data_IF_531539508960
#
_entry.id   IF_531539508960
#
_cell.length_a   1.000
_cell.length_b   1.000
_cell.length_c   1.000
_cell.angle_alpha   90.00
_cell.angle_beta   90.00
_cell.angle_gamma   90.00
#
_symmetry.space_group_name_H-M   'P 1'
#
loop_
_entity.id
_entity.type
_entity.pdbx_description
1 polymer ?
#
# COMPACT_ATOMS: atom_id res chain seq x y z
N UNK A 1 19.31 -20.23 3.91
CA UNK A 1 19.45 -18.82 3.56
C UNK A 1 19.85 -17.64 4.50
N UNK A 2 20.76 -16.89 3.04
CA UNK A 2 21.56 -16.19 3.75
C UNK A 2 20.70 -15.08 4.26
N UNK A 3 20.73 -14.44 5.47
CA UNK A 3 19.96 -13.75 6.46
C UNK A 3 20.06 -12.07 5.90
N UNK A 4 20.93 -11.24 4.74
CA UNK A 4 21.21 -10.06 4.36
C UNK A 4 20.88 -9.95 3.27
N UNK A 5 19.51 -10.43 2.67
CA UNK A 5 18.85 -9.57 1.27
C UNK A 5 17.59 -8.99 1.80
N UNK A 6 18.01 -7.95 2.55
CA UNK A 6 16.99 -6.85 3.23
C UNK A 6 17.48 -5.73 2.50
N UNK A 7 17.18 -5.78 1.20
CA UNK A 7 17.18 -4.42 0.04
C UNK A 7 16.54 -3.16 1.01
N UNK A 8 17.14 -1.97 0.99
CA UNK A 8 16.66 -0.88 1.97
C UNK A 8 14.96 -1.09 1.19
N UNK A 9 14.10 -0.39 1.99
CA UNK A 9 12.90 -1.19 1.66
C UNK A 9 12.21 0.50 1.00
N UNK A 10 11.62 0.68 -0.23
CA UNK A 10 11.51 1.91 -0.85
C UNK A 10 10.74 2.51 -0.18
N UNK A 11 11.18 3.99 0.05
CA UNK A 11 10.49 5.15 1.03
C UNK A 11 8.47 5.35 0.35
N UNK A 12 8.61 5.17 -0.71
CA UNK A 12 7.58 5.05 -1.37
C UNK A 12 7.44 4.45 -2.86
N UNK A 13 6.54 4.03 -3.71
CA UNK A 13 6.23 3.48 -4.95
C UNK A 13 5.13 4.54 -5.43
N UNK A 14 5.70 4.84 -6.74
CA UNK A 14 4.29 5.66 -7.22
C UNK A 14 3.14 4.62 -7.22
N UNK A 15 1.67 5.00 -6.82
CA UNK A 15 0.79 3.85 -7.29
C UNK A 15 0.44 4.19 -8.89
N UNK A 16 0.03 2.70 -9.26
CA UNK A 16 -0.40 2.58 -10.51
C UNK A 16 -1.85 3.15 -10.49
N UNK A 17 -2.56 3.74 -11.40
CA UNK A 17 -3.54 4.76 -11.77
C UNK A 17 -4.37 3.48 -12.89
N UNK A 18 -5.73 3.38 -12.26
CA UNK A 18 -6.46 2.55 -12.69
C UNK A 18 -7.40 3.50 -14.25
N UNK A 19 -7.46 2.65 -15.08
CA UNK A 19 -8.77 3.56 -15.98
C UNK A 19 -10.10 3.27 -16.24
N UNK A 20 -11.01 4.14 -16.25
CA UNK A 20 -12.73 4.13 -16.51
C UNK A 20 -12.68 2.99 -17.57
N UNK A 21 -13.69 2.02 -17.56
CA UNK A 21 -14.01 0.65 -18.49
C UNK A 21 -15.13 0.16 -18.16
N UNK A 22 -15.48 -0.75 -18.89
CA UNK A 22 -16.72 -1.16 -18.96
C UNK A 22 -16.19 -2.85 -17.86
N UNK A 23 -17.35 -3.52 -17.70
CA UNK A 23 -16.51 -4.95 -16.60
C UNK A 23 -16.12 -5.30 -17.99
N UNK A 24 -15.25 -6.53 -17.36
CA UNK A 24 -14.26 -7.20 -18.28
C UNK A 24 -14.91 -8.34 -18.63
N UNK A 25 -14.71 -9.11 -20.03
CA UNK A 25 -14.60 -10.51 -19.50
C UNK A 25 -14.04 -11.50 -19.00
N UNK A 26 -14.74 -11.87 -18.61
CA UNK A 26 -14.52 -13.06 -17.10
C UNK A 26 -13.01 -13.26 -17.01
N UNK A 27 -12.60 -13.59 -18.16
CA UNK A 27 -11.42 -14.76 -18.61
C UNK A 27 -9.84 -13.92 -18.18
N UNK A 28 -9.11 -14.16 -17.13
CA UNK A 28 -7.71 -12.81 -17.21
C UNK A 28 -8.29 -11.85 -16.70
N UNK A 29 -9.08 -11.74 -15.64
CA UNK A 29 -9.18 -10.57 -14.76
C UNK A 29 -9.25 -10.95 -13.39
N UNK A 30 -8.82 -10.50 -12.72
CA UNK A 30 -9.19 -10.27 -10.87
C UNK A 30 -10.24 -8.96 -10.67
N UNK A 31 -11.35 -9.68 -9.80
CA UNK A 31 -11.97 -7.91 -9.97
C UNK A 31 -12.28 -7.85 -8.10
N UNK A 32 -11.82 -6.51 -7.82
CA UNK A 32 -12.01 -6.09 -6.45
C UNK A 32 -13.00 -5.14 -6.44
N UNK A 33 -13.71 -5.11 -5.26
CA UNK A 33 -14.49 -4.06 -4.72
C UNK A 33 -13.73 -2.51 -4.64
N UNK A 34 -14.17 -1.49 -5.70
CA UNK A 34 -13.96 -0.15 -5.67
C UNK A 34 -14.00 0.46 -3.78
N UNK A 35 -13.19 0.03 -3.22
CA UNK A 35 -13.31 0.73 -1.91
C UNK A 35 -13.58 2.85 -2.10
N UNK A 36 -14.10 3.51 -1.40
CA UNK A 36 -13.84 4.69 -1.61
C UNK A 36 -13.31 5.31 -0.18
N UNK A 37 -12.21 6.08 -0.52
CA UNK A 37 -11.44 6.57 0.53
C UNK A 37 -10.17 7.31 0.60
N UNK A 38 -9.28 7.19 1.13
CA UNK A 38 -7.94 7.41 0.86
C UNK A 38 -7.30 5.97 0.29
N UNK A 39 -5.77 6.27 -0.65
CA UNK A 39 -4.72 5.30 -0.78
C UNK A 39 -3.62 5.41 0.05
N UNK A 40 -3.46 4.60 0.83
CA UNK A 40 -2.18 4.54 1.44
C UNK A 40 -0.90 3.42 1.03
N UNK A 41 0.07 3.85 1.39
CA UNK A 41 0.88 2.64 1.33
C UNK A 41 1.47 2.44 2.63
N UNK A 42 1.62 1.47 3.45
CA UNK A 42 1.48 0.95 4.42
C UNK A 42 3.48 0.46 4.12
N UNK A 43 4.44 0.93 5.02
CA UNK A 43 5.83 0.20 4.58
C UNK A 43 5.84 0.11 5.70
N UNK A 44 6.20 -1.26 6.53
CA UNK A 44 6.88 -1.77 7.35
C UNK A 44 8.34 -2.56 7.24
N UNK A 45 9.03 -1.79 8.59
CA UNK A 45 10.47 -2.63 8.31
C UNK A 45 10.83 -3.48 9.68
N UNK A 46 10.15 -4.00 9.49
CA UNK A 46 10.18 -5.13 10.94
C UNK A 46 9.98 -4.77 12.35
N UNK A 47 10.09 -3.34 12.78
CA UNK A 47 9.15 -2.40 13.93
C UNK A 47 8.38 -1.35 13.75
N UNK A 48 8.45 -0.80 12.95
CA UNK A 48 7.68 0.56 12.89
C UNK A 48 6.71 0.51 11.57
N UNK A 49 5.80 0.89 11.82
CA UNK A 49 4.37 1.13 10.69
C UNK A 49 4.74 2.66 10.41
N UNK A 50 5.47 2.55 8.69
CA UNK A 50 4.74 4.09 8.71
C UNK A 50 3.68 4.07 7.40
N UNK A 51 3.19 5.24 6.90
CA UNK A 51 2.16 5.41 6.27
C UNK A 51 2.49 6.30 4.81
N UNK A 52 2.31 6.43 3.96
CA UNK A 52 2.30 7.02 2.69
C UNK A 52 1.19 7.79 1.80
N UNK A 53 0.55 8.57 1.94
CA UNK A 53 -0.46 8.88 1.08
C UNK A 53 -0.46 8.77 -0.22
N UNK A 54 -1.47 8.87 -1.35
CA UNK A 54 -1.32 8.42 -2.83
C UNK A 54 -0.10 9.17 -3.40
N UNK A 55 0.26 10.68 -2.91
CA UNK A 55 1.29 11.42 -3.03
C UNK A 55 2.42 11.67 -2.63
N UNK A 56 2.90 10.55 -2.10
CA UNK A 56 4.16 10.74 -1.03
C UNK A 56 4.32 11.30 0.41
N UNK A 57 3.06 12.22 0.42
CA UNK A 57 2.86 13.07 1.84
C UNK A 57 2.94 12.02 3.26
N UNK A 58 3.48 11.84 4.05
CA UNK A 58 3.24 11.10 5.20
C UNK A 58 2.24 11.50 5.82
N UNK A 59 1.28 10.33 6.29
CA UNK A 59 0.10 10.64 6.89
C UNK A 59 -0.15 9.65 8.17
N UNK A 60 1.20 8.95 8.66
CA UNK A 60 1.30 8.24 9.56
C UNK A 60 0.75 8.66 11.30
N UNK A 61 0.68 10.21 11.10
CA UNK A 61 0.28 10.28 12.77
C UNK A 61 -1.41 10.77 12.35
N UNK A 62 -2.05 10.34 10.93
CA UNK A 62 -3.60 10.06 11.10
C UNK A 62 -4.11 8.80 11.18
N UNK A 63 -3.34 8.10 11.68
CA UNK A 63 -3.82 6.86 11.39
C UNK A 63 -3.11 6.02 12.83
N UNK A 64 -3.40 6.45 13.73
CA UNK A 64 -2.49 6.13 15.12
C UNK A 64 -3.30 4.65 15.72
N UNK A 65 -4.10 3.63 15.10
CA UNK A 65 -4.74 2.80 15.07
C UNK A 65 -4.01 1.63 14.00
N UNK A 66 -3.44 1.78 13.33
CA UNK A 66 -3.13 1.22 12.03
C UNK A 66 -1.70 1.07 12.84
N UNK A 67 -0.67 1.92 13.44
CA UNK A 67 0.52 1.89 14.10
C UNK A 67 0.55 0.99 14.53
N UNK A 68 -0.84 0.24 15.44
CA UNK A 68 -0.99 -0.61 16.76
C UNK A 68 -1.15 -2.08 15.98
N UNK A 69 -1.19 -2.39 14.70
CA UNK A 69 -1.73 -3.75 14.48
C UNK A 69 -0.44 -4.79 14.47
N UNK A 70 -1.08 -6.21 15.38
CA UNK A 70 -0.11 -6.99 15.28
C UNK A 70 0.23 -7.80 14.08
N UNK A 71 0.97 -6.94 13.35
CA UNK A 71 1.81 -7.55 12.62
C UNK A 71 2.73 -7.88 12.65
#
# INVERSE_FOLDING_TARGET
MPRDLHEELPRFVEPMLARSAPPPPSDGWALEVKWDGIRPQIIFDGHTVTLRSRRGRDCTNEFPEIQQLPI
#
